data_IF_384777789914
#
_entry.id   IF_384777789914
#
_cell.length_a   1.000
_cell.length_b   1.000
_cell.length_c   1.000
_cell.angle_alpha   90.00
_cell.angle_beta   90.00
_cell.angle_gamma   90.00
#
_symmetry.space_group_name_H-M   'P 1'
#
loop_
_entity.id
_entity.type
_entity.pdbx_description
1 polymer ?
#
# COMPACT_ATOMS: atom_id res chain seq x y z
N UNK A 1 -1.88 16.40 26.22
CA UNK A 1 -1.91 14.64 27.17
C UNK A 1 -2.80 14.13 26.40
N UNK A 2 -3.14 12.95 26.44
CA UNK A 2 -4.05 11.82 26.15
C UNK A 2 -4.89 12.29 26.36
N UNK A 3 -6.25 12.12 25.35
CA UNK A 3 -7.83 12.74 25.76
C UNK A 3 -8.27 11.77 27.30
N UNK A 4 -8.48 12.35 28.27
CA UNK A 4 -9.25 11.47 29.11
C UNK A 4 -10.72 10.98 28.61
N UNK A 5 -11.74 10.36 29.85
CA UNK A 5 -12.66 10.04 29.68
C UNK A 5 -13.70 10.63 29.39
N UNK A 6 -13.59 11.77 29.76
CA UNK A 6 -14.51 13.06 30.25
C UNK A 6 -14.34 14.09 28.60
N UNK A 7 -13.12 13.92 28.20
CA UNK A 7 -12.80 14.34 27.07
C UNK A 7 -13.92 13.77 25.88
N UNK A 8 -13.28 12.39 25.78
CA UNK A 8 -14.22 11.59 25.07
C UNK A 8 -15.48 11.55 24.92
N UNK A 9 -15.93 11.56 26.25
CA UNK A 9 -17.96 11.90 26.26
C UNK A 9 -18.60 12.95 25.97
N UNK A 10 -17.52 14.08 26.63
CA UNK A 10 -17.81 15.19 25.42
C UNK A 10 -17.78 15.56 23.85
N UNK A 11 -16.52 14.92 23.54
CA UNK A 11 -16.63 15.04 22.14
C UNK A 11 -17.56 13.86 21.57
N UNK A 12 -17.96 12.85 22.17
CA UNK A 12 -19.43 11.89 21.70
C UNK A 12 -20.31 12.45 22.02
N UNK A 13 -20.76 13.26 23.02
CA UNK A 13 -22.07 13.98 23.08
C UNK A 13 -22.30 15.38 22.70
N UNK A 14 -21.37 16.71 22.41
CA UNK A 14 -21.29 17.36 22.22
C UNK A 14 -20.66 17.93 20.79
N UNK A 15 -19.50 17.23 21.12
CA UNK A 15 -18.41 17.69 19.80
C UNK A 15 -18.52 17.33 18.48
N UNK A 16 -18.01 17.91 17.36
CA UNK A 16 -17.90 17.42 16.00
C UNK A 16 -17.44 16.30 15.66
N UNK A 17 -18.52 14.96 15.44
CA UNK A 17 -17.47 13.43 14.89
C UNK A 17 -17.55 13.31 13.62
N UNK A 18 -16.32 13.54 13.17
CA UNK A 18 -15.80 13.38 11.79
C UNK A 18 -15.58 11.87 11.46
N UNK A 19 -16.17 11.43 10.36
CA UNK A 19 -15.60 9.86 9.93
C UNK A 19 -14.69 10.07 8.90
N UNK A 20 -13.34 9.15 8.63
CA UNK A 20 -12.66 8.61 7.63
C UNK A 20 -13.58 7.82 6.67
N UNK A 21 -13.03 7.56 5.30
CA UNK A 21 -14.03 6.76 4.52
C UNK A 21 -13.63 5.38 5.06
N UNK A 22 -12.32 4.90 5.80
CA UNK A 22 -12.19 3.31 6.16
C UNK A 22 -13.71 3.33 6.78
N UNK A 23 -14.22 4.02 7.85
CA UNK A 23 -15.50 3.78 8.42
C UNK A 23 -16.37 3.59 7.76
N UNK A 24 -16.67 4.51 6.55
CA UNK A 24 -18.04 4.10 5.58
C UNK A 24 -17.57 2.85 4.99
N UNK A 25 -16.56 2.61 4.65
CA UNK A 25 -16.12 1.20 3.78
C UNK A 25 -16.31 -0.03 4.54
N UNK A 26 -16.42 -0.16 5.81
CA UNK A 26 -16.38 -1.47 7.01
C UNK A 26 -18.14 -1.26 6.79
N UNK A 27 -18.97 -0.40 6.46
CA UNK A 27 -20.14 -1.23 6.22
C UNK A 27 -20.53 -1.76 5.03
N UNK A 28 -19.60 -2.35 4.16
CA UNK A 28 -20.07 -3.34 3.00
C UNK A 28 -18.78 -4.32 3.21
N UNK A 29 -18.16 -4.55 4.40
CA UNK A 29 -17.22 -5.56 5.06
C UNK A 29 -17.71 -6.24 6.37
N UNK A 30 -19.39 -5.92 6.64
CA UNK A 30 -19.64 -5.82 8.01
C UNK A 30 -20.69 -7.20 7.59
N UNK A 31 -20.78 -8.28 8.53
CA UNK A 31 -21.82 -8.84 8.70
C UNK A 31 -23.14 -8.22 8.72
N UNK A 32 -24.57 -8.79 8.69
CA UNK A 32 -25.80 -7.86 8.68
C UNK A 32 -25.79 -6.89 10.08
N UNK A 33 -25.79 -8.30 11.00
CA UNK A 33 -25.91 -7.45 12.12
C UNK A 33 -24.80 -6.28 12.90
N UNK A 34 -23.79 -7.03 12.59
CA UNK A 34 -22.79 -5.75 12.99
C UNK A 34 -22.25 -4.80 11.81
N UNK A 35 -23.08 -4.39 11.09
CA UNK A 35 -23.52 -3.61 9.90
C UNK A 35 -24.37 -2.67 10.22
N UNK A 36 -25.85 -3.01 10.60
CA UNK A 36 -26.91 -2.10 11.30
C UNK A 36 -26.53 -1.78 12.59
N UNK A 37 -26.02 -2.19 13.71
CA UNK A 37 -25.14 -2.03 14.84
C UNK A 37 -24.47 -0.33 14.50
N UNK A 38 -23.36 -0.44 13.49
CA UNK A 38 -22.72 0.53 13.18
C UNK A 38 -23.51 1.69 12.32
N UNK A 39 -24.50 1.81 11.69
CA UNK A 39 -25.22 2.42 11.04
C UNK A 39 -26.14 3.16 12.39
N UNK A 40 -26.28 2.59 13.36
CA UNK A 40 -27.25 2.71 14.31
C UNK A 40 -26.87 3.49 15.26
N UNK A 41 -24.99 3.54 15.56
CA UNK A 41 -24.16 4.03 16.30
C UNK A 41 -24.16 5.53 15.57
N UNK A 42 -23.65 5.34 14.32
CA UNK A 42 -23.77 6.59 13.52
C UNK A 42 -24.68 7.20 13.55
N UNK A 43 -26.31 6.89 13.40
CA UNK A 43 -27.12 7.50 13.83
C UNK A 43 -27.26 8.32 15.19
N UNK A 44 -27.12 7.57 16.05
CA UNK A 44 -27.04 8.44 17.24
C UNK A 44 -26.11 9.50 17.67
N UNK A 45 -24.91 10.00 16.78
CA UNK A 45 -24.18 10.75 16.69
C UNK A 45 -24.91 12.17 16.40
N UNK A 46 -25.93 11.74 15.34
CA UNK A 46 -27.02 12.95 15.03
C UNK A 46 -26.62 14.11 14.61
N UNK A 47 -26.58 15.25 14.33
CA UNK A 47 -26.46 16.24 14.01
C UNK A 47 -24.85 16.39 14.07
N UNK A 48 -24.26 16.26 15.08
CA UNK A 48 -22.78 16.47 15.09
C UNK A 48 -22.07 15.17 14.48
N UNK A 49 -22.51 14.28 13.39
CA UNK A 49 -21.82 13.43 12.35
C UNK A 49 -21.52 14.04 11.57
N UNK A 50 -20.74 13.97 11.05
CA UNK A 50 -20.12 14.85 9.36
C UNK A 50 -19.00 14.27 8.91
N UNK A 51 -18.49 14.15 7.43
CA UNK A 51 -17.93 14.08 6.93
C UNK A 51 -17.23 15.13 5.85
N UNK A 52 -15.68 14.85 5.36
CA UNK A 52 -15.31 15.70 4.47
C UNK A 52 -16.23 15.40 3.26
N UNK A 53 -15.69 16.39 2.38
CA UNK A 53 -15.68 16.49 0.61
C UNK A 53 -15.01 15.08 -0.11
N UNK A 54 -13.38 15.12 0.92
CA UNK A 54 -12.74 14.16 0.32
C UNK A 54 -12.93 12.73 0.93
N UNK A 55 -13.48 12.77 2.07
CA UNK A 55 -14.25 11.10 2.30
C UNK A 55 -15.07 10.76 1.50
N UNK A 56 -16.06 11.74 1.40
CA UNK A 56 -17.16 11.41 0.13
C UNK A 56 -16.65 11.08 -1.22
N UNK A 57 -15.50 11.68 -1.82
CA UNK A 57 -15.00 11.66 -2.80
C UNK A 57 -14.62 9.88 -2.50
N UNK A 58 -13.65 9.93 -1.91
CA UNK A 58 -13.01 8.14 -1.46
C UNK A 58 -13.36 7.29 -1.54
N UNK A 59 -14.65 7.56 -1.00
CA UNK A 59 -15.81 6.09 -0.28
C UNK A 59 -16.28 6.14 -1.57
N UNK A 60 -16.33 6.93 -2.56
CA UNK A 60 -17.26 6.83 -3.91
C UNK A 60 -16.51 6.16 -4.66
N UNK A 61 -15.23 6.14 -4.79
CA UNK A 61 -14.10 5.49 -5.53
C UNK A 61 -13.93 4.04 -5.42
N UNK A 62 -13.73 4.25 -4.06
CA UNK A 62 -13.45 2.48 -3.48
C UNK A 62 -14.62 1.97 -3.41
N UNK A 63 -15.58 2.19 -2.95
CA UNK A 63 -16.94 1.19 -2.60
C UNK A 63 -17.17 0.11 -3.64
N UNK A 64 -17.22 0.37 -5.02
CA UNK A 64 -17.40 -0.58 -5.67
C UNK A 64 -15.98 -1.93 -5.66
N UNK A 65 -15.26 -1.79 -5.65
CA UNK A 65 -14.21 -2.81 -5.04
C UNK A 65 -13.98 -3.34 -4.09
N UNK A 66 -14.31 -2.67 -2.78
CA UNK A 66 -15.00 -3.89 -1.67
C UNK A 66 -15.75 -4.15 -1.90
N UNK A 67 -17.43 -3.94 -2.32
CA UNK A 67 -18.52 -5.16 -2.92
C UNK A 67 -17.47 -5.94 -3.35
N UNK A 68 -17.11 -5.69 -4.81
CA UNK A 68 -15.79 -6.64 -5.80
C UNK A 68 -15.49 -7.61 -4.64
N UNK A 69 -14.16 -7.36 -3.81
CA UNK A 69 -13.29 -8.05 -3.14
C UNK A 69 -14.48 -8.67 -2.03
N UNK A 70 -15.61 -7.80 -1.87
CA UNK A 70 -16.12 -9.08 -0.74
C UNK A 70 -16.77 -10.44 -1.29
N UNK A 71 -16.88 -10.04 -2.78
CA UNK A 71 -17.80 -11.25 -3.17
C UNK A 71 -16.52 -12.50 -3.77
N UNK A 72 -15.44 -11.97 -4.23
CA UNK A 72 -14.23 -12.56 -4.68
C UNK A 72 -13.86 -13.12 -3.72
N UNK A 73 -14.35 -13.05 -2.13
CA UNK A 73 -13.95 -13.84 -1.19
C UNK A 73 -14.34 -14.75 -1.28
N UNK A 74 -15.54 -14.98 -1.29
CA UNK A 74 -16.68 -16.18 -0.97
C UNK A 74 -16.65 -17.11 -2.30
N UNK A 75 -16.11 -16.54 -4.00
CA UNK A 75 -15.79 -17.18 -4.87
C UNK A 75 -14.52 -18.19 -5.19
N UNK A 76 -14.10 -17.60 -3.99
CA UNK A 76 -12.44 -18.42 -3.70
C UNK A 76 -12.56 -19.26 -2.75
N UNK A 77 -13.25 -19.24 -1.72
CA UNK A 77 -13.53 -20.72 -1.01
C UNK A 77 -14.25 -21.37 -1.92
N UNK A 78 -15.66 -21.34 -2.58
CA UNK A 78 -16.32 -22.03 -3.35
C UNK A 78 -15.11 -22.74 -4.21
N UNK A 79 -14.54 -22.28 -5.62
CA UNK A 79 -13.83 -22.17 -6.03
C UNK A 79 -12.74 -23.63 -5.55
N UNK A 80 -12.03 -23.24 -4.24
CA UNK A 80 -11.60 -23.92 -3.74
C UNK A 80 -12.02 -25.09 -3.59
N UNK A 81 -12.86 -25.54 -2.68
CA UNK A 81 -13.90 -26.47 -2.62
C UNK A 81 -14.36 -27.35 -3.50
N UNK A 82 -14.40 -26.66 -4.79
CA UNK A 82 -15.06 -27.42 -6.13
C UNK A 82 -13.78 -28.29 -6.58
N UNK A 83 -12.50 -27.49 -6.18
CA UNK A 83 -11.21 -28.06 -7.01
C UNK A 83 -10.50 -29.30 -6.13
N UNK A 84 -11.16 -29.45 -4.54
CA UNK A 84 -10.56 -30.33 -3.48
C UNK A 84 -12.01 -31.24 -4.19
N UNK A 85 -13.14 -31.74 -4.19
CA UNK A 85 -14.17 -32.10 -4.84
C UNK A 85 -13.39 -32.64 -5.72
N UNK A 86 -13.19 -32.06 -7.10
CA UNK A 86 -12.89 -32.44 -8.07
C UNK A 86 -11.73 -33.45 -7.71
N UNK A 87 -10.73 -33.22 -6.89
CA UNK A 87 -9.61 -34.15 -6.80
C UNK A 87 -9.71 -35.24 -5.82
N UNK A 88 -10.34 -34.76 -4.91
CA UNK A 88 -10.73 -35.59 -3.76
C UNK A 88 -11.84 -36.90 -3.80
N UNK A 89 -12.46 -36.74 -4.31
CA UNK A 89 -13.89 -37.34 -4.32
C UNK A 89 -13.72 -38.25 -5.21
N UNK A 90 -12.83 -38.49 -6.33
CA UNK A 90 -12.51 -39.40 -7.09
C UNK A 90 -11.80 -40.73 -6.35
N UNK A 91 -10.68 -40.06 -5.60
CA UNK A 91 -9.84 -40.73 -5.06
C UNK A 91 -10.53 -41.66 -3.70
N UNK A 92 -11.19 -41.01 -3.12
CA UNK A 92 -11.76 -41.56 -1.93
C UNK A 92 -13.02 -42.23 -2.26
N UNK A 93 -13.79 -42.40 -3.79
CA UNK A 93 -14.89 -42.99 -3.97
C UNK A 93 -13.94 -44.37 -4.69
N UNK A 94 -12.85 -44.38 -5.50
CA UNK A 94 -12.06 -45.35 -5.51
C UNK A 94 -11.88 -46.23 -4.76
N UNK A 95 -11.29 -45.85 -3.11
CA UNK A 95 -10.79 -46.51 -1.75
C UNK A 95 -12.29 -47.18 -1.42
N UNK A 96 -13.69 -46.64 -1.31
CA UNK A 96 -14.52 -47.27 -0.94
C UNK A 96 -15.20 -48.29 -1.77
N UNK A 97 -14.76 -48.34 -3.58
CA UNK A 97 -15.22 -49.31 -3.60
C UNK A 97 -13.95 -50.51 -3.92
N UNK A 98 -12.83 -50.23 -3.65
CA UNK A 98 -11.63 -51.18 -2.89
C UNK A 98 -12.13 -51.72 -1.34
N UNK A 99 -12.51 -50.83 -0.54
CA UNK A 99 -13.25 -51.45 0.35
C UNK A 99 -14.18 -52.86 -0.01
N UNK A 100 -15.48 -52.44 -0.65
CA UNK A 100 -16.17 -52.88 -0.84
C UNK A 100 -15.85 -54.33 -1.38
N UNK A 101 -14.64 -54.59 -2.32
CA UNK A 101 -14.20 -55.16 -3.07
C UNK A 101 -13.46 -56.55 -2.29
N UNK A 102 -12.74 -55.89 -1.02
CA UNK A 102 -12.03 -56.55 -0.36
C UNK A 102 -12.95 -57.50 0.81
N UNK A 103 -14.11 -56.48 1.54
CA UNK A 103 -14.69 -57.34 2.51
C UNK A 103 -16.04 -57.69 2.47
N UNK A 104 -16.28 -57.69 0.68
CA UNK A 104 -17.74 -57.86 0.05
C UNK A 104 -18.85 -57.41 1.05
N UNK A 105 -18.33 -55.85 0.79
CA UNK A 105 -19.56 -55.10 1.30
C UNK A 105 -20.78 -54.88 0.42
N UNK A 106 -22.03 -54.89 0.79
CA UNK A 106 -23.16 -54.77 0.28
C UNK A 106 -23.29 -53.41 -0.50
N UNK A 107 -23.81 -53.53 -1.81
CA UNK A 107 -23.80 -52.46 -2.81
C UNK A 107 -24.47 -51.28 -2.53
N UNK A 108 -25.35 -51.31 -1.58
CA UNK A 108 -26.28 -50.57 -0.84
C UNK A 108 -25.79 -49.43 0.20
N UNK A 109 -24.50 -50.42 1.26
CA UNK A 109 -23.87 -49.84 1.95
C UNK A 109 -22.80 -49.17 1.59
N UNK A 110 -22.35 -49.26 0.49
CA UNK A 110 -21.40 -49.02 -0.40
C UNK A 110 -21.75 -47.52 -1.20
N UNK A 111 -22.96 -47.56 -1.85
CA UNK A 111 -23.47 -46.54 -2.44
C UNK A 111 -24.04 -45.38 -1.57
N UNK A 112 -24.65 -45.83 0.02
CA UNK A 112 -24.56 -44.88 1.00
C UNK A 112 -23.44 -43.99 1.30
N UNK A 113 -22.35 -44.55 1.33
CA UNK A 113 -21.02 -44.36 1.81
C UNK A 113 -20.94 -42.66 0.72
N UNK A 114 -20.74 -43.40 -0.79
CA UNK A 114 -20.69 -42.39 -1.56
C UNK A 114 -21.82 -41.08 -1.82
N UNK A 115 -22.67 -41.40 -1.70
CA UNK A 115 -24.32 -40.40 -1.55
C UNK A 115 -23.64 -39.52 -0.52
N UNK A 116 -23.63 -39.99 0.61
CA UNK A 116 -22.83 -39.56 1.94
C UNK A 116 -21.99 -38.11 1.44
N UNK A 117 -20.74 -38.96 0.82
CA UNK A 117 -19.45 -38.02 0.34
C UNK A 117 -20.34 -36.56 -0.60
N UNK A 118 -21.21 -37.12 -1.33
CA UNK A 118 -21.19 -35.89 -2.63
C UNK A 118 -22.53 -35.02 -2.14
N UNK A 119 -23.17 -35.69 -1.46
CA UNK A 119 -24.23 -35.16 -0.48
C UNK A 119 -24.02 -33.69 0.83
N UNK A 120 -22.05 -34.39 1.19
CA UNK A 120 -21.88 -33.56 2.10
C UNK A 120 -20.83 -32.48 1.36
N UNK A 121 -20.50 -32.57 0.68
CA UNK A 121 -19.97 -31.49 -0.71
C UNK A 121 -20.98 -30.28 -1.13
N UNK A 122 -21.99 -31.18 -1.31
CA UNK A 122 -23.56 -29.89 -2.02
C UNK A 122 -24.09 -29.56 -0.89
N UNK A 123 -23.85 -29.56 0.24
CA UNK A 123 -24.39 -29.18 2.02
C UNK A 123 -23.81 -27.53 1.87
N UNK A 124 -22.42 -28.13 1.82
CA UNK A 124 -21.43 -26.93 2.33
C UNK A 124 -21.07 -26.04 1.21
N UNK A 125 -21.07 -26.67 -0.09
CA UNK A 125 -21.47 -25.39 -1.01
C UNK A 125 -22.44 -24.49 -0.90
N UNK A 126 -24.00 -25.50 -0.92
CA UNK A 126 -25.27 -24.53 -0.64
C UNK A 126 -24.68 -23.82 0.65
N UNK A 127 -24.46 -23.76 1.53
CA UNK A 127 -24.52 -23.20 2.88
C UNK A 127 -23.44 -21.88 2.64
N UNK A 128 -22.42 -22.24 1.67
CA UNK A 128 -21.72 -20.92 1.79
C UNK A 128 -22.10 -19.86 0.61
N UNK A 129 -22.70 -20.31 -0.01
CA UNK A 129 -23.85 -19.75 -1.21
C UNK A 129 -24.71 -19.16 -0.54
N UNK A 130 -25.75 -19.79 0.73
CA UNK A 130 -26.34 -18.65 1.28
C UNK A 130 -25.79 -18.09 2.44
N UNK A 131 -24.17 -17.79 2.48
CA UNK A 131 -23.92 -16.90 3.65
C UNK A 131 -23.72 -15.75 2.74
N UNK A 132 -23.12 -15.64 1.22
CA UNK A 132 -22.57 -15.15 0.23
C UNK A 132 -24.08 -13.75 0.04
N UNK A 133 -25.02 -14.80 -0.13
CA UNK A 133 -26.55 -14.02 -0.51
C UNK A 133 -26.69 -13.21 1.05
N UNK A 134 -27.17 -13.70 2.15
CA UNK A 134 -27.68 -13.26 3.24
C UNK A 134 -26.40 -12.36 3.94
N UNK A 135 -24.84 -12.14 3.80
CA UNK A 135 -24.10 -11.21 3.97
C UNK A 135 -23.47 -10.23 3.13
N UNK A 136 -24.03 -10.43 1.74
CA UNK A 136 -23.87 -9.78 0.59
C UNK A 136 -23.89 -8.53 0.72
N UNK A 137 -22.91 -7.48 0.09
CA UNK A 137 -24.27 -6.49 -0.34
C UNK A 137 -23.77 -7.02 -1.82
N UNK A 138 -25.60 -6.79 -2.55
CA UNK A 138 -26.13 -7.37 -4.12
C UNK A 138 -24.69 -6.41 -4.81
N UNK A 139 -25.06 -7.15 -5.97
CA UNK A 139 -23.98 -7.07 -7.91
C UNK A 139 -23.63 -5.75 -7.67
N UNK A 140 -22.50 -5.40 -7.90
CA UNK A 140 -22.16 -3.98 -8.08
C UNK A 140 -23.49 -2.89 -8.89
N UNK A 141 -24.17 -3.62 -9.72
CA UNK A 141 -25.26 -3.21 -10.33
C UNK A 141 -26.80 -3.02 -9.90
N UNK A 142 -26.89 -3.51 -8.30
CA UNK A 142 -27.74 -4.00 -7.89
C UNK A 142 -28.40 -2.83 -6.74
N UNK A 143 -29.88 -2.29 -6.49
CA UNK A 143 -29.99 -1.65 -5.15
C UNK A 143 -29.02 -1.72 -3.88
N UNK A 144 -28.56 -0.54 -3.79
CA UNK A 144 -27.28 -0.65 -2.87
C UNK A 144 -28.01 -0.02 -1.82
N UNK A 145 -28.58 -0.69 -0.85
CA UNK A 145 -29.31 -0.31 0.57
C UNK A 145 -28.53 0.35 1.90
N UNK A 146 -27.18 -0.08 1.37
CA UNK A 146 -25.98 0.71 2.98
C UNK A 146 -26.28 2.08 1.81
N UNK A 147 -25.78 2.17 1.19
CA UNK A 147 -25.70 3.27 0.39
C UNK A 147 -27.02 4.35 0.25
N UNK A 148 -27.99 4.48 0.56
CA UNK A 148 -29.19 5.06 0.73
C UNK A 148 -29.34 4.58 2.42
N UNK A 149 -29.00 3.70 3.12
CA UNK A 149 -28.91 4.33 4.44
C UNK A 149 -27.91 5.42 4.92
N UNK A 150 -26.76 4.90 4.08
CA UNK A 150 -25.32 6.55 4.78
C UNK A 150 -26.41 7.48 3.88
N UNK A 151 -27.01 7.84 3.04
CA UNK A 151 -27.71 8.71 2.27
C UNK A 151 -28.67 9.73 3.51
N UNK A 152 -29.02 8.82 4.10
CA UNK A 152 -30.45 9.49 5.23
C UNK A 152 -29.53 9.78 6.07
N UNK A 153 -28.45 9.02 7.12
CA UNK A 153 -27.59 9.37 8.13
C UNK A 153 -26.62 10.49 7.60
N UNK A 154 -26.37 10.80 6.61
CA UNK A 154 -25.37 11.99 6.15
C UNK A 154 -25.98 12.71 5.46
N UNK A 155 -27.67 13.04 5.36
CA UNK A 155 -28.29 14.22 4.97
C UNK A 155 -27.68 15.21 5.54
N UNK A 156 -26.95 16.40 5.04
CA UNK A 156 -27.01 17.47 5.40
C UNK A 156 -25.80 17.56 6.05
N UNK A 157 -24.96 16.43 6.21
CA UNK A 157 -23.67 16.53 6.89
C UNK A 157 -22.36 15.67 6.22
N UNK A 158 -22.61 16.75 4.66
CA UNK A 158 -21.33 16.26 4.03
C UNK A 158 -20.72 17.29 3.46
N UNK A 159 -19.42 17.94 3.80
CA UNK A 159 -18.47 19.08 3.40
C UNK A 159 -18.89 19.22 1.91
N UNK A 160 -19.36 20.42 1.55
CA UNK A 160 -19.12 21.31 0.04
C UNK A 160 -17.81 21.08 -0.76
N UNK A 161 -17.85 20.44 -1.83
CA UNK A 161 -16.43 20.66 -2.75
C UNK A 161 -15.95 22.17 -1.77
N UNK A 162 -14.83 22.07 -1.99
CA UNK A 162 -13.94 23.05 -2.23
C UNK A 162 -13.75 24.23 -3.27
N UNK A 163 -13.85 25.46 -3.48
CA UNK A 163 -13.72 25.95 -4.34
C UNK A 163 -12.13 25.93 -5.62
N UNK A 164 -11.86 25.89 -6.57
CA UNK A 164 -10.95 25.92 -6.96
C UNK A 164 -9.59 26.68 -6.61
N UNK A 165 -10.05 27.97 -6.26
CA UNK A 165 -8.55 28.27 -5.31
C UNK A 165 -8.35 27.68 -3.55
N UNK A 166 -9.42 27.36 -2.82
CA UNK A 166 -9.07 26.67 -1.97
C UNK A 166 -8.27 25.18 -2.50
N UNK A 167 -8.95 25.00 -3.49
CA UNK A 167 -8.10 23.45 -3.90
C UNK A 167 -6.76 23.55 -4.10
N UNK A 168 -6.62 24.51 -4.53
CA UNK A 168 -5.39 24.53 -5.57
C UNK A 168 -3.96 25.12 -4.38
N UNK A 169 -4.68 25.48 -2.97
CA UNK A 169 -4.04 26.22 -2.18
C UNK A 169 -3.76 25.06 -1.13
N UNK A 170 -4.94 24.14 -0.94
CA UNK A 170 -5.21 23.52 0.22
C UNK A 170 -3.98 21.66 -0.49
N UNK A 171 -3.50 21.71 -2.00
CA UNK A 171 -2.81 21.19 -2.84
C UNK A 171 -1.16 21.18 -2.23
N UNK A 172 -1.52 23.38 -3.05
CA UNK A 172 0.45 23.01 -2.67
C UNK A 172 0.83 23.34 -0.89
N UNK A 173 -0.34 23.64 -0.15
CA UNK A 173 0.03 23.00 1.31
C UNK A 173 0.23 21.43 1.40
N UNK A 174 -0.41 20.60 0.70
CA UNK A 174 -0.17 19.58 1.30
C UNK A 174 1.17 19.08 0.52
N UNK A 175 1.96 19.32 -0.68
CA UNK A 175 2.90 18.68 -1.38
C UNK A 175 3.86 19.53 -0.31
N UNK A 176 4.06 21.12 0.44
CA UNK A 176 4.90 21.35 1.48
C UNK A 176 5.29 20.61 2.52
N UNK A 177 3.83 20.02 3.07
CA UNK A 177 3.97 18.92 3.98
C UNK A 177 4.47 17.49 4.13
N UNK A 178 4.24 17.20 2.63
CA UNK A 178 5.36 15.61 2.10
C UNK A 178 6.60 16.10 2.09
N UNK A 179 7.18 17.37 1.55
CA UNK A 179 8.91 17.32 1.89
C UNK A 179 9.17 18.03 2.90
N UNK A 180 8.39 18.88 3.96
CA UNK A 180 8.92 19.09 5.19
C UNK A 180 8.36 17.93 6.09
N UNK A 181 7.96 16.76 6.03
CA UNK A 181 7.44 15.72 6.77
C UNK A 181 6.35 16.24 7.91
N UNK A 182 5.85 17.11 7.47
CA UNK A 182 4.99 17.64 8.51
C UNK A 182 3.40 16.72 8.47
N UNK A 183 2.73 16.38 9.07
CA UNK A 183 1.75 15.23 9.39
C UNK A 183 0.21 16.72 9.47
N UNK A 184 -0.90 15.65 8.88
CA UNK A 184 -1.11 14.22 8.28
C UNK A 184 -0.62 14.56 6.85
N UNK A 185 0.00 13.33 6.45
CA UNK A 185 -0.29 12.77 4.72
C UNK A 185 1.18 12.77 4.17
N UNK A 186 2.47 13.14 4.92
CA UNK A 186 3.57 12.54 4.29
C UNK A 186 3.62 11.29 4.04
N UNK A 187 3.29 10.63 4.77
CA UNK A 187 3.80 9.18 4.59
C UNK A 187 3.40 8.25 3.66
N UNK A 188 2.31 9.07 2.68
CA UNK A 188 1.73 8.62 1.30
C UNK A 188 2.20 9.03 -0.03
N UNK A 189 3.64 9.52 0.20
CA UNK A 189 4.59 10.05 -1.06
C UNK A 189 4.76 8.86 -2.10
N UNK A 190 4.38 8.73 -2.99
CA UNK A 190 4.34 7.44 -3.87
C UNK A 190 2.93 7.20 -4.23
N UNK A 191 1.60 7.14 -3.47
CA UNK A 191 0.75 7.01 -3.76
C UNK A 191 0.06 7.64 -5.14
N UNK A 192 -0.64 6.94 -5.80
CA UNK A 192 -1.45 8.33 -7.06
C UNK A 192 -2.25 8.93 -6.06
N UNK A 193 -2.86 8.57 -5.04
CA UNK A 193 -3.59 9.98 -4.38
C UNK A 193 -2.68 10.48 -3.17
N UNK A 194 -1.20 11.36 -3.14
CA UNK A 194 -0.59 11.35 -2.21
C UNK A 194 -1.17 12.64 -0.89
N UNK A 195 -2.24 13.25 -1.17
CA UNK A 195 -2.92 14.51 -0.84
C UNK A 195 -3.79 14.18 -0.28
N UNK A 196 -4.88 13.04 0.21
CA UNK A 196 -6.60 12.44 0.49
C UNK A 196 -5.86 12.70 2.12
N UNK A 197 -5.18 12.42 2.86
CA UNK A 197 -5.31 13.02 4.34
C UNK A 197 -5.22 14.00 4.35
N UNK A 198 -4.46 14.74 3.77
CA UNK A 198 -4.18 16.60 4.44
C UNK A 198 -5.85 16.88 3.87
N UNK A 199 -6.14 16.57 2.45
CA UNK A 199 -7.36 17.38 2.82
C UNK A 199 -8.70 16.69 3.69
N UNK A 200 -8.50 15.79 3.73
CA UNK A 200 -9.73 15.16 5.09
C UNK A 200 -9.41 16.36 6.26
N UNK A 201 -8.31 16.62 6.55
CA UNK A 201 -8.03 16.64 7.80
C UNK A 201 -7.89 18.66 7.58
N UNK A 202 -7.58 19.15 6.59
CA UNK A 202 -7.91 20.43 6.36
C UNK A 202 -9.01 21.06 6.18
N UNK A 203 -10.65 20.09 6.20
CA UNK A 203 -11.48 20.48 5.66
C UNK A 203 -12.09 20.14 7.41
N UNK A 204 -11.59 19.14 7.67
CA UNK A 204 -12.23 18.88 8.83
C UNK A 204 -11.92 20.13 10.22
N UNK A 205 -10.61 20.77 9.69
CA UNK A 205 -10.56 21.61 10.91
C UNK A 205 -11.08 22.56 10.10
N UNK A 206 -11.89 23.54 9.27
CA UNK A 206 -12.51 24.30 8.68
C UNK A 206 -13.92 24.18 9.28
N UNK A 207 -14.42 22.94 8.88
CA UNK A 207 -15.73 22.75 9.68
C UNK A 207 -15.80 22.44 11.29
N UNK A 208 -14.72 22.27 11.98
CA UNK A 208 -14.79 22.40 13.28
C UNK A 208 -14.59 24.06 14.05
N UNK A 209 -14.00 24.93 13.69
CA UNK A 209 -14.02 26.38 13.25
C UNK A 209 -14.95 26.59 12.82
N UNK A 210 -15.69 26.96 12.13
CA UNK A 210 -17.28 26.88 11.73
C UNK A 210 -18.42 26.96 12.68
N UNK A 211 -18.25 25.74 13.14
CA UNK A 211 -18.94 24.87 14.02
C UNK A 211 -18.86 25.41 15.67
N UNK A 212 -17.64 25.95 15.71
CA UNK A 212 -16.97 26.46 17.26
C UNK A 212 -17.35 24.79 18.03
N UNK A 213 -16.94 24.13 17.20
CA UNK A 213 -17.19 22.82 17.84
C UNK A 213 -15.80 23.01 19.31
N UNK A 214 -16.04 22.41 20.60
CA UNK A 214 -15.31 22.38 21.30
C UNK A 214 -14.52 21.13 21.20
N UNK A 215 -14.63 20.21 21.01
CA UNK A 215 -14.26 18.90 20.55
C UNK A 215 -14.35 18.32 19.09
N UNK A 216 -13.49 18.04 18.39
CA UNK A 216 -13.48 16.91 17.06
C UNK A 216 -12.80 15.86 17.61
N UNK A 217 -13.57 14.90 17.14
CA UNK A 217 -13.80 13.57 17.16
C UNK A 217 -13.54 12.52 15.69
N UNK A 218 -11.91 12.29 15.45
CA UNK A 218 -12.08 11.88 14.22
C UNK A 218 -11.87 10.29 14.29
N UNK A 219 -13.03 9.76 13.88
CA UNK A 219 -13.26 8.21 13.44
C UNK A 219 -12.47 7.95 12.43
N UNK A 220 -11.57 6.99 12.91
CA UNK A 220 -10.13 6.51 11.55
C UNK A 220 -9.59 5.33 11.64
N UNK A 221 -9.98 4.40 11.29
CA UNK A 221 -9.36 3.03 11.61
C UNK A 221 -7.63 2.86 10.40
N UNK A 222 -7.20 3.98 10.59
CA UNK A 222 -5.83 4.45 10.13
C UNK A 222 -4.90 4.32 11.20
N UNK A 223 -3.79 3.34 10.92
CA UNK A 223 -2.61 2.96 11.63
C UNK A 223 -1.55 3.92 11.63
N UNK A 224 -1.12 4.85 10.09
CA UNK A 224 -0.36 5.69 10.38
C UNK A 224 0.38 6.23 11.57
N UNK A 225 1.88 6.38 11.12
CA UNK A 225 2.32 7.06 12.18
C UNK A 225 2.26 8.39 12.01
N UNK A 226 2.47 9.03 11.28
CA UNK A 226 1.68 10.88 11.26
C UNK A 226 0.32 11.17 11.61
N UNK A 227 -0.09 10.22 12.02
CA UNK A 227 -1.84 10.41 12.27
C UNK A 227 -1.67 10.34 13.97
N UNK A 228 -0.71 9.55 14.85
CA UNK A 228 -0.66 8.97 16.25
C UNK A 228 0.59 8.62 16.45
N UNK A 229 0.76 9.63 18.11
CA UNK A 229 1.63 9.59 18.64
C UNK A 229 1.85 7.77 19.08
N UNK A 230 2.80 7.47 19.18
CA UNK A 230 3.10 6.06 20.09
C UNK A 230 4.22 6.04 20.92
N UNK A 231 4.17 4.85 21.50
CA UNK A 231 5.29 4.53 22.59
C UNK A 231 5.31 3.30 22.17
N UNK A 232 6.72 2.69 22.36
CA UNK A 232 7.16 1.25 22.38
C UNK A 232 5.63 0.01 22.20
N UNK A 233 5.72 0.96 20.80
CA UNK A 233 4.29 -0.17 20.06
C UNK A 233 2.75 -0.02 20.62
N UNK A 234 2.42 1.12 21.80
CA UNK A 234 1.27 1.22 22.04
C UNK A 234 0.87 2.89 21.89
N UNK A 235 -0.55 2.80 20.97
CA UNK A 235 -0.79 3.74 20.49
C UNK A 235 -1.21 5.05 21.49
N UNK A 236 -0.74 5.94 21.92
CA UNK A 236 -1.12 7.03 23.02
C UNK A 236 -1.73 7.80 22.65
N UNK A 237 -2.01 8.76 21.93
CA UNK A 237 -2.81 9.47 21.24
C UNK A 237 -2.36 10.22 20.25
N UNK A 238 -3.44 11.24 19.24
CA UNK A 238 -3.13 11.90 18.02
C UNK A 238 -2.12 12.38 18.62
N UNK A 239 -0.59 12.74 17.19
CA UNK A 239 0.30 13.64 17.16
C UNK A 239 0.29 14.80 17.72
N UNK A 240 1.06 15.14 18.82
CA UNK A 240 0.56 16.25 19.47
C UNK A 240 0.97 17.51 18.27
N UNK A 241 1.55 17.70 17.08
CA UNK A 241 0.94 18.29 16.29
C UNK A 241 0.68 18.66 16.12
N UNK A 242 -0.96 17.67 15.40
CA UNK A 242 -2.21 17.60 14.71
C UNK A 242 -3.10 18.13 16.44
N UNK A 243 -2.80 17.71 17.33
CA UNK A 243 -3.47 18.15 18.25
C UNK A 243 -3.20 19.85 18.59
N UNK A 244 -2.19 20.65 18.51
CA UNK A 244 -1.93 21.55 18.82
C UNK A 244 -2.28 22.58 17.50
N UNK A 245 -2.37 22.39 16.76
CA UNK A 245 -3.02 22.61 15.17
C UNK A 245 -4.54 22.64 15.02
N UNK A 246 -5.44 21.62 15.48
CA UNK A 246 -6.77 21.85 15.75
C UNK A 246 -6.88 22.50 16.91
N UNK A 247 -6.22 22.88 18.30
CA UNK A 247 -6.50 24.13 18.92
C UNK A 247 -6.27 25.38 18.45
N UNK A 248 -5.18 25.29 17.60
CA UNK A 248 -4.91 26.62 17.05
C UNK A 248 -5.88 27.22 15.84
N UNK A 249 -6.33 26.29 15.04
CA UNK A 249 -6.97 26.69 14.05
C UNK A 249 -8.57 26.57 14.46
N UNK A 250 -8.71 25.84 15.21
CA UNK A 250 -10.33 25.57 15.53
C UNK A 250 -11.09 25.82 16.69
N UNK A 251 -9.85 26.24 17.64
CA UNK A 251 -10.21 26.35 18.92
C UNK A 251 -10.80 24.60 19.90
N UNK A 252 -10.42 23.97 19.14
CA UNK A 252 -10.92 22.79 19.59
C UNK A 252 -10.23 22.05 19.87
N UNK A 253 -10.75 20.64 21.30
CA UNK A 253 -9.61 19.87 21.30
C UNK A 253 -9.87 18.45 20.70
N UNK A 254 -8.55 17.46 20.15
CA UNK A 254 -8.54 16.69 19.15
C UNK A 254 -8.42 15.17 19.42
N UNK A 255 -9.48 14.23 19.55
CA UNK A 255 -9.79 12.89 20.17
C UNK A 255 -9.53 12.46 18.66
N UNK A 256 -9.00 11.08 18.55
CA UNK A 256 -8.98 9.94 17.56
C UNK A 256 -9.57 9.02 17.85
N UNK A 257 -10.18 8.42 16.96
CA UNK A 257 -11.16 6.92 18.11
C UNK A 257 -10.69 5.69 16.60
N UNK A 258 -10.00 4.73 16.99
CA UNK A 258 -10.92 3.19 16.29
C UNK A 258 -12.05 2.83 16.01
N UNK A 259 -12.61 2.52 15.14
CA UNK A 259 -13.70 2.05 14.97
C UNK A 259 -14.49 1.50 16.16
N UNK A 260 -13.29 0.02 16.59
CA UNK A 260 -13.19 -0.41 17.56
C UNK A 260 -13.82 0.50 18.81
N UNK A 261 -13.15 1.50 18.66
CA UNK A 261 -13.34 1.93 20.39
C UNK A 261 -14.19 3.23 20.33
N UNK A 262 -14.70 3.73 19.29
CA UNK A 262 -16.19 4.15 18.44
C UNK A 262 -17.00 3.42 18.78
N UNK A 263 -17.29 2.59 18.92
CA UNK A 263 -18.70 1.27 18.71
C UNK A 263 -18.51 1.50 20.20
N UNK A 264 -17.74 1.05 21.30
CA UNK A 264 -17.50 0.78 22.32
C UNK A 264 -17.53 1.65 22.92
N UNK A 265 -17.58 2.89 23.03
CA UNK A 265 -17.49 4.46 23.38
C UNK A 265 -19.26 5.16 23.17
N UNK A 266 -19.34 4.47 22.12
CA UNK A 266 -21.17 4.84 21.56
C UNK A 266 -22.02 3.70 22.60
N UNK A 267 -21.42 2.73 22.68
CA UNK A 267 -22.53 1.97 24.04
C UNK A 267 -22.52 2.41 25.26
N UNK A 268 -21.24 3.13 25.58
CA UNK A 268 -21.36 3.08 26.95
C UNK A 268 -21.97 4.85 27.17
N UNK A 269 -21.41 5.82 25.94
CA UNK A 269 -22.31 6.96 26.34
C UNK A 269 -23.45 7.33 25.20
N UNK A 270 -23.82 6.75 24.01
CA UNK A 270 -24.58 6.77 23.47
C UNK A 270 -25.92 5.95 23.67
N UNK A 271 -25.54 4.83 24.54
CA UNK A 271 -26.40 3.62 24.56
C UNK A 271 -26.61 3.17 23.35
N UNK A 272 -26.06 3.27 22.59
CA UNK A 272 -25.69 2.05 21.63
C UNK A 272 -25.93 0.40 21.77
N UNK A 273 -26.77 0.21 21.20
CA UNK A 273 -26.93 -1.31 21.28
C UNK A 273 -25.98 -2.08 20.89
N UNK A 274 -24.38 -2.52 21.00
CA UNK A 274 -23.16 -2.59 19.98
C UNK A 274 -23.08 -4.31 21.08
N UNK A 275 -23.28 -5.54 20.01
CA UNK A 275 -22.87 -6.28 20.45
C UNK A 275 -21.30 -6.75 20.94
N UNK A 276 -20.63 -7.98 21.43
CA UNK A 276 -19.55 -7.89 21.45
C UNK A 276 -18.67 -8.24 20.31
N UNK A 277 -19.74 -9.21 19.30
CA UNK A 277 -19.14 -9.90 18.32
C UNK A 277 -18.88 -8.27 16.84
N UNK A 278 -19.73 -7.45 17.20
CA UNK A 278 -19.48 -5.89 16.52
C UNK A 278 -18.21 -5.80 16.96
N UNK A 279 -17.88 -5.49 17.90
CA UNK A 279 -16.51 -4.59 18.62
C UNK A 279 -15.38 -5.49 18.24
N UNK A 280 -15.37 -7.42 18.29
CA UNK A 280 -14.72 -8.13 17.59
C UNK A 280 -14.37 -8.09 16.15
N UNK A 281 -15.49 -7.81 15.31
CA UNK A 281 -15.67 -7.86 14.22
C UNK A 281 -14.66 -6.70 13.17
N UNK A 282 -14.65 -5.07 14.25
CA UNK A 282 -14.28 -3.85 13.82
C UNK A 282 -12.53 -4.26 14.02
N UNK A 283 -12.39 -4.72 15.49
CA UNK A 283 -11.08 -5.46 15.55
C UNK A 283 -10.21 -6.34 14.76
N UNK A 284 -10.74 -7.40 14.37
CA UNK A 284 -10.41 -8.29 12.92
C UNK A 284 -10.29 -7.54 11.80
N UNK A 285 -11.12 -6.63 11.29
CA UNK A 285 -10.64 -5.66 10.21
C UNK A 285 -9.47 -4.82 9.93
N UNK A 286 -9.18 -4.52 11.45
CA UNK A 286 -8.17 -3.58 11.76
C UNK A 286 -6.58 -4.44 11.53
N UNK A 287 -6.87 -5.27 12.29
CA UNK A 287 -6.52 -6.40 12.05
C UNK A 287 -5.64 -6.97 11.05
N UNK A 288 -6.53 -7.18 9.98
CA UNK A 288 -6.86 -8.02 8.68
C UNK A 288 -6.26 -6.74 7.60
N UNK A 289 -6.27 -5.64 8.03
CA UNK A 289 -5.54 -4.49 6.97
C UNK A 289 -4.39 -4.10 7.42
N UNK A 290 -4.22 -4.43 8.58
CA UNK A 290 -2.58 -3.99 8.83
C UNK A 290 -2.10 -5.63 8.90
N UNK A 291 -2.22 -6.90 8.24
CA UNK A 291 -1.75 -7.69 7.79
C UNK A 291 -1.48 -7.66 6.35
N UNK A 292 -2.36 -7.14 5.61
CA UNK A 292 -2.75 -6.85 4.12
C UNK A 292 -1.57 -5.65 3.97
N UNK A 293 -1.12 -4.93 5.19
CA UNK A 293 -0.08 -3.82 4.43
C UNK A 293 1.22 -4.08 4.72
N UNK A 294 1.66 -5.37 5.60
CA UNK A 294 2.85 -5.78 5.69
C UNK A 294 3.23 -6.82 4.66
N UNK A 295 2.07 -7.52 3.90
CA UNK A 295 2.15 -7.97 2.78
C UNK A 295 2.52 -7.81 1.76
N UNK A 296 2.12 -6.68 1.78
CA UNK A 296 2.26 -5.32 0.72
C UNK A 296 3.71 -4.69 0.59
N UNK A 297 4.28 -4.41 2.09
CA UNK A 297 6.03 -4.07 2.26
C UNK A 297 6.59 -5.15 2.12
N UNK A 298 6.31 -6.37 2.55
CA UNK A 298 7.41 -7.32 2.14
C UNK A 298 7.81 -7.46 0.69
N UNK A 299 6.18 -7.28 -0.49
CA UNK A 299 6.58 -7.62 -2.13
C UNK A 299 7.08 -6.30 -2.74
N UNK A 300 7.00 -5.39 -1.60
CA UNK A 300 7.87 -4.38 -2.56
C UNK A 300 9.31 -3.92 -1.85
N UNK A 301 9.44 -4.89 -0.92
CA UNK A 301 10.88 -4.97 -0.51
C UNK A 301 11.69 -6.31 -1.25
N UNK A 302 10.59 -7.14 -1.76
CA UNK A 302 11.09 -8.13 -2.90
C UNK A 302 11.64 -7.32 -4.28
N UNK A 303 10.63 -6.41 -4.88
CA UNK A 303 10.52 -5.51 -6.31
C UNK A 303 12.21 -4.78 -5.92
N UNK A 304 12.28 -4.22 -4.86
CA UNK A 304 13.31 -3.18 -4.78
C UNK A 304 14.57 -4.14 -4.47
N UNK A 305 15.09 -5.11 -4.00
CA UNK A 305 15.99 -6.06 -4.19
C UNK A 305 16.54 -6.50 -5.34
N UNK A 306 15.06 -6.96 -6.11
CA UNK A 306 15.54 -6.84 -7.66
C UNK A 306 15.88 -6.03 -8.49
N UNK A 307 15.52 -5.06 -7.75
CA UNK A 307 15.81 -3.48 -8.70
C UNK A 307 17.71 -3.36 -8.71
N UNK A 308 18.17 -3.46 -7.27
CA UNK A 308 19.18 -3.43 -6.96
C UNK A 308 19.87 -4.12 -7.34
N UNK A 309 19.75 -5.51 -7.78
CA UNK A 309 20.33 -6.32 -8.38
C UNK A 309 20.67 -6.75 -9.62
N UNK A 310 19.66 -6.17 -10.27
CA UNK A 310 19.32 -5.47 -11.72
C UNK A 310 20.59 -4.53 -11.98
N UNK A 311 20.36 -3.39 -11.24
CA UNK A 311 21.41 -2.56 -11.41
C UNK A 311 23.13 -2.93 -11.45
N UNK A 312 23.17 -3.47 -9.92
CA UNK A 312 24.29 -3.89 -9.64
C UNK A 312 25.00 -4.79 -11.01
N UNK A 313 24.22 -5.55 -11.64
CA UNK A 313 24.56 -6.80 -12.69
C UNK A 313 25.06 -5.84 -13.84
N UNK A 314 24.30 -4.35 -14.18
CA UNK A 314 24.87 -3.92 -15.22
C UNK A 314 26.17 -2.66 -14.82
N UNK A 315 25.66 -2.28 -13.74
CA UNK A 315 27.20 -1.59 -13.59
C UNK A 315 28.14 -2.26 -13.56
N UNK A 316 28.45 -3.72 -12.89
CA UNK A 316 28.98 -4.94 -13.22
C UNK A 316 29.36 -4.78 -14.70
N UNK A 317 28.72 -4.94 -15.68
CA UNK A 317 29.34 -5.12 -17.19
C UNK A 317 29.56 -3.84 -17.39
N UNK A 318 29.25 -3.08 -17.03
CA UNK A 318 29.60 -1.66 -18.04
C UNK A 318 31.06 -1.46 -17.27
N UNK A 319 31.13 -1.64 -16.03
CA UNK A 319 32.58 -1.40 -15.26
C UNK A 319 33.78 -2.27 -16.46
N UNK A 320 33.48 -3.39 -16.62
CA UNK A 320 34.04 -4.57 -17.38
C UNK A 320 34.22 -4.00 -18.77
N UNK A 321 33.00 -3.48 -19.35
CA UNK A 321 33.43 -3.05 -21.21
C UNK A 321 34.30 -1.89 -20.50
N UNK A 322 33.98 -1.18 -19.48
CA UNK A 322 35.09 0.50 -20.14
C UNK A 322 36.50 -0.53 -19.71
N UNK A 323 36.95 -1.10 -18.69
CA UNK A 323 38.33 -1.31 -18.42
C UNK A 323 39.09 -2.05 -19.56
N UNK A 324 37.84 -2.57 -20.32
CA UNK A 324 38.52 -3.59 -22.23
C UNK A 324 38.41 -2.56 -23.21
N UNK A 325 37.93 -1.18 -22.92
CA UNK A 325 38.57 -0.08 -23.98
C UNK A 325 39.29 0.32 -23.39
N UNK A 326 39.44 0.63 -22.14
CA UNK A 326 41.10 1.33 -21.64
C UNK A 326 42.20 0.50 -22.01
N UNK A 327 41.88 -0.96 -21.87
CA UNK A 327 43.24 -1.67 -22.17
C UNK A 327 43.82 -1.56 -23.70
N UNK A 328 42.11 -1.81 -24.37
CA UNK A 328 42.54 -0.96 -25.99
C UNK A 328 42.89 0.21 -26.12
N UNK A 329 43.04 0.77 -25.52
CA UNK A 329 43.15 2.43 -25.82
C UNK A 329 44.75 2.36 -25.40
N UNK A 330 45.12 1.95 -24.41
CA UNK A 330 46.49 1.92 -24.06
C UNK A 330 47.24 1.28 -25.08
N UNK A 331 46.76 0.00 -25.60
CA UNK A 331 47.30 -0.46 -27.09
C UNK A 331 47.53 0.29 -28.19
N UNK A 332 46.25 0.65 -28.57
CA UNK A 332 46.57 1.88 -29.68
C UNK A 332 47.36 3.38 -29.51
N UNK A 333 47.54 3.51 -28.19
CA UNK A 333 48.50 4.61 -27.37
C UNK A 333 49.69 4.38 -27.80
N UNK A 334 50.15 3.21 -27.54
CA UNK A 334 51.65 2.51 -27.28
C UNK A 334 51.95 2.77 -28.74
N UNK A 335 51.06 2.40 -29.71
CA UNK A 335 51.34 1.91 -31.50
C UNK A 335 51.43 3.05 -31.71
N UNK A 336 50.63 4.02 -31.77
CA UNK A 336 50.84 5.39 -32.13
C UNK A 336 52.28 6.12 -31.99
N UNK A 337 52.17 6.15 -30.36
CA UNK A 337 53.68 6.48 -30.10
C UNK A 337 54.67 5.68 -30.95
N UNK A 338 55.06 4.41 -31.31
CA UNK A 338 55.69 4.06 -32.08
C UNK A 338 55.85 4.59 -33.26
N UNK A 339 54.47 4.68 -34.14
CA UNK A 339 55.04 5.35 -35.34
C UNK A 339 55.24 6.83 -35.45
N UNK A 340 54.71 7.72 -34.75
CA UNK A 340 55.35 8.46 -34.55
C UNK A 340 56.80 8.81 -34.68
N UNK A 341 57.26 7.90 -33.71
CA UNK A 341 59.22 7.89 -33.73
C UNK A 341 59.45 7.44 -35.08
N UNK A 342 59.10 6.32 -35.92
CA UNK A 342 59.33 6.05 -36.70
C UNK A 342 59.50 7.02 -37.84
N UNK A 343 58.31 7.84 -38.10
CA UNK A 343 57.85 9.19 -38.70
C UNK A 343 59.05 10.03 -38.71
N UNK A 344 59.41 10.21 -37.31
CA UNK A 344 60.24 11.52 -37.18
C UNK A 344 61.39 10.91 -37.07
N UNK A 345 61.89 9.99 -37.16
CA UNK A 345 63.42 9.14 -37.60
C UNK A 345 63.74 8.99 -39.16
N UNK A 346 62.63 8.81 -40.18
CA UNK A 346 62.34 8.90 -41.31
C UNK A 346 62.24 10.14 -41.82
N UNK A 347 61.69 11.27 -41.68
CA UNK A 347 61.88 12.44 -42.05
C UNK A 347 63.26 13.09 -42.09
N UNK A 348 63.82 12.68 -40.95
CA UNK A 348 65.48 13.10 -41.18
C UNK A 348 66.35 12.52 -42.22
N UNK A 349 65.44 11.39 -42.64
CA UNK A 349 66.70 10.75 -43.78
C UNK A 349 65.90 11.16 -45.32
N UNK A 350 64.78 11.70 -45.77
CA UNK A 350 63.58 11.27 -46.49
C UNK A 350 63.86 12.18 -47.52
N UNK A 351 65.64 12.76 -47.71
CA UNK A 351 65.33 13.98 -48.61
C UNK A 351 65.51 13.86 -50.09
N UNK A 352 66.05 12.76 -50.90
CA UNK A 352 66.39 12.14 -52.27
C UNK A 352 65.48 11.00 -52.84
N UNK A 353 64.76 10.11 -51.87
CA UNK A 353 64.64 8.95 -52.13
C UNK A 353 62.99 8.59 -51.95
N UNK A 354 62.67 7.73 -53.42
CA UNK A 354 61.08 7.95 -53.92
C UNK A 354 60.89 6.56 -52.81
N UNK A 355 61.17 5.87 -52.79
CA UNK A 355 60.76 4.42 -51.64
C UNK A 355 60.65 5.06 -50.38
N UNK A 356 61.21 5.87 -50.07
CA UNK A 356 61.26 6.60 -48.33
C UNK A 356 59.91 7.74 -48.37
N UNK A 357 59.87 8.02 -49.42
CA UNK A 357 58.56 9.03 -49.58
C UNK A 357 57.75 8.00 -49.38
N UNK A 358 57.44 7.23 -50.08
CA UNK A 358 56.14 6.01 -50.17
C UNK A 358 55.94 5.56 -48.61
N UNK A 359 57.04 4.77 -47.93
CA UNK A 359 56.89 4.83 -46.60
C UNK A 359 56.42 5.79 -45.99
N UNK A 360 56.62 7.02 -45.71
CA UNK A 360 56.85 8.16 -45.33
C UNK A 360 54.83 8.09 -45.53
N UNK A 361 54.35 8.39 -46.71
CA UNK A 361 52.88 8.35 -46.83
C UNK A 361 52.63 7.25 -46.28
N UNK A 362 52.54 5.80 -46.42
CA UNK A 362 51.57 4.99 -45.87
C UNK A 362 51.99 5.18 -44.10
N UNK A 363 52.74 5.63 -43.61
CA UNK A 363 53.18 5.66 -41.86
C UNK A 363 52.09 7.30 -41.64
N UNK A 364 51.88 7.90 -42.76
CA UNK A 364 50.85 9.12 -42.11
C UNK A 364 49.48 8.64 -42.06
N UNK A 365 49.31 7.68 -42.83
CA UNK A 365 47.91 6.85 -42.55
C UNK A 365 47.57 6.54 -41.97
N UNK A 366 48.92 5.27 -41.23
CA UNK A 366 49.02 4.33 -40.45
C UNK A 366 48.60 5.18 -38.66
N UNK A 367 49.17 6.57 -38.94
CA UNK A 367 49.13 7.50 -37.85
C UNK A 367 47.43 7.89 -38.01
N UNK A 368 47.33 8.44 -38.74
CA UNK A 368 46.04 9.00 -38.88
C UNK A 368 44.94 7.88 -38.32
N UNK A 369 44.89 6.73 -38.66
CA UNK A 369 43.68 5.76 -38.18
C UNK A 369 43.67 5.47 -36.69
N UNK A 370 45.07 5.37 -36.31
CA UNK A 370 45.07 5.16 -34.69
C UNK A 370 44.78 6.28 -34.36
N UNK A 371 45.12 7.90 -34.63
CA UNK A 371 44.65 9.19 -33.92
C UNK A 371 43.18 9.31 -33.79
N UNK A 372 42.23 8.49 -34.88
CA UNK A 372 40.57 8.07 -34.78
C UNK A 372 40.30 7.39 -33.86
N UNK A 373 41.34 6.09 -33.94
CA UNK A 373 40.94 4.69 -33.01
C UNK A 373 41.25 5.36 -31.56
N UNK A 374 42.15 6.38 -31.18
CA UNK A 374 42.37 6.51 -29.38
C UNK A 374 41.02 7.38 -29.91
N UNK A 375 40.88 8.36 -30.48
CA UNK A 375 39.46 9.67 -30.04
C UNK A 375 38.25 8.89 -29.72
N UNK A 376 37.89 7.59 -30.73
CA UNK A 376 36.50 7.05 -30.80
C UNK A 376 36.94 5.93 -28.83
N UNK A 377 37.63 5.61 -28.99
CA UNK A 377 37.87 5.31 -27.50
C UNK A 377 37.86 5.87 -26.38
N UNK A 378 38.44 6.96 -26.75
CA UNK A 378 38.33 8.10 -25.09
C UNK A 378 36.50 8.44 -24.94
N UNK A 379 36.03 8.88 -26.05
CA UNK A 379 34.76 8.88 -26.53
C UNK A 379 33.62 8.29 -25.66
N UNK A 380 34.20 6.29 -26.30
CA UNK A 380 33.38 5.79 -25.95
C UNK A 380 33.37 5.42 -24.03
N UNK A 381 34.73 5.60 -23.45
CA UNK A 381 34.96 5.44 -21.96
C UNK A 381 34.39 6.58 -21.66
N UNK A 382 34.29 7.88 -21.97
CA UNK A 382 33.51 9.09 -21.57
C UNK A 382 32.07 8.88 -21.30
N UNK A 383 31.29 8.06 -22.44
CA UNK A 383 30.00 7.35 -22.34
C UNK A 383 29.98 6.35 -21.73
N UNK A 384 30.51 5.56 -21.24
CA UNK A 384 30.11 4.40 -20.13
C UNK A 384 30.57 5.23 -18.65
N UNK A 385 31.24 6.57 -18.44
CA UNK A 385 31.70 6.98 -17.15
C UNK A 385 30.57 7.50 -16.80
N UNK A 386 29.75 7.93 -17.88
CA UNK A 386 27.86 8.62 -17.61
C UNK A 386 27.12 8.01 -16.97
N UNK A 387 26.99 6.39 -18.27
CA UNK A 387 25.97 5.90 -17.77
C UNK A 387 26.01 5.00 -16.17
N UNK A 388 27.86 5.19 -16.25
CA UNK A 388 27.59 4.34 -14.91
C UNK A 388 27.35 5.08 -13.48
N UNK A 389 27.67 6.66 -13.98
CA UNK A 389 27.82 7.59 -12.78
C UNK A 389 25.63 7.53 -13.05
N UNK A 390 24.97 7.91 -13.77
CA UNK A 390 23.22 8.05 -13.83
C UNK A 390 22.84 6.38 -12.93
N UNK A 391 23.51 5.39 -13.17
CA UNK A 391 23.10 4.07 -12.72
C UNK A 391 23.19 3.84 -11.11
N UNK A 392 24.68 4.02 -10.87
CA UNK A 392 25.01 4.23 -9.43
C UNK A 392 24.07 5.47 -8.08
N UNK A 393 23.40 6.61 -8.95
CA UNK A 393 22.71 7.81 -8.66
C UNK A 393 21.25 7.06 -8.29
N UNK A 394 21.28 6.54 -9.24
CA UNK A 394 19.42 5.72 -9.21
C UNK A 394 19.85 4.22 -8.30
N UNK A 395 20.87 3.90 -8.30
CA UNK A 395 21.01 2.63 -7.13
C UNK A 395 20.80 2.93 -5.73
N UNK A 396 21.84 4.78 -5.40
CA UNK A 396 21.47 5.12 -4.06
C UNK A 396 20.01 5.17 -3.59
N UNK A 397 18.75 5.58 -4.77
CA UNK A 397 17.83 6.13 -4.46
C UNK A 397 17.14 4.93 -4.39
N UNK A 398 17.30 3.99 -4.73
CA UNK A 398 17.09 1.83 -4.64
C UNK A 398 16.87 1.95 -3.49
N UNK A 399 18.16 2.25 -2.73
CA UNK A 399 18.66 1.51 -1.36
C UNK A 399 17.89 2.16 -0.17
N UNK A 400 18.10 3.52 -0.89
CA UNK A 400 17.32 4.45 0.51
C UNK A 400 15.56 3.76 0.40
N UNK A 401 15.44 3.71 -0.35
CA UNK A 401 13.88 2.97 -0.50
C UNK A 401 13.85 1.93 0.35
N UNK A 402 14.42 0.92 0.25
CA UNK A 402 14.46 -0.29 0.47
C UNK A 402 14.24 -0.38 2.05
N UNK A 403 15.84 0.43 2.45
CA UNK A 403 15.95 0.33 3.87
C UNK A 403 14.71 1.55 4.83
N UNK A 404 14.45 1.74 4.57
CA UNK A 404 12.94 2.75 4.61
C UNK A 404 11.50 2.33 5.02
N UNK A 405 11.20 1.41 3.66
CA UNK A 405 10.21 0.44 3.41
C UNK A 405 10.45 -0.69 4.32
N UNK A 406 11.48 -1.27 4.56
CA UNK A 406 12.29 -2.35 5.76
C UNK A 406 12.09 -2.19 7.01
N UNK A 407 12.69 -0.46 7.69
CA UNK A 407 12.34 -0.22 8.70
C UNK A 407 11.03 0.52 9.08
N UNK A 408 10.23 0.13 8.32
CA UNK A 408 8.66 0.56 8.37
C UNK A 408 8.18 -0.61 8.45
N UNK A 409 8.83 -1.83 7.78
CA UNK A 409 8.06 -3.24 7.77
C UNK A 409 8.03 -3.86 9.33
N UNK A 410 9.15 -3.47 10.00
CA UNK A 410 9.80 -4.07 11.30
C UNK A 410 8.93 -3.27 12.41
N UNK A 411 9.12 -2.37 12.12
CA UNK A 411 8.06 -1.54 13.04
C UNK A 411 6.59 -1.66 12.78
N UNK A 412 6.18 -2.03 11.89
CA UNK A 412 4.61 -2.55 12.17
C UNK A 412 4.58 -4.00 12.43
N UNK A 413 5.70 -4.70 11.95
CA UNK A 413 5.54 -6.25 12.38
C UNK A 413 5.17 -6.25 13.53
N UNK A 414 6.17 -5.48 14.49
CA UNK A 414 6.59 -5.53 15.95
C UNK A 414 4.90 -5.06 16.46
N UNK A 415 4.40 -4.04 16.37
CA UNK A 415 3.00 -3.56 16.42
C UNK A 415 2.00 -4.70 16.15
N UNK A 416 2.27 -5.25 14.72
CA UNK A 416 0.81 -6.60 14.49
C UNK A 416 1.07 -7.41 15.68
N UNK A 417 2.12 -7.85 15.83
CA UNK A 417 2.17 -8.86 17.05
C UNK A 417 2.22 -8.66 18.36
N UNK A 418 1.98 -7.60 18.83
CA UNK A 418 1.75 -7.15 20.12
C UNK A 418 -0.17 -7.17 20.63
N UNK A 419 -0.59 -6.12 19.24
CA UNK A 419 -2.15 -6.46 18.78
C UNK A 419 -2.46 -7.64 18.95
N UNK A 420 -2.06 -8.48 17.71
CA UNK A 420 -2.36 -9.76 18.27
C UNK A 420 -2.90 -10.27 19.40
N UNK A 421 -1.49 -10.38 19.88
CA UNK A 421 -1.62 -10.87 21.44
C UNK A 421 -2.57 -10.49 22.35
N UNK A 422 -2.66 -8.98 22.36
CA UNK A 422 -3.62 -8.32 23.16
C UNK A 422 -5.19 -9.02 23.10
N UNK A 423 -5.23 -9.11 21.52
CA UNK A 423 -6.47 -9.77 20.86
C UNK A 423 -7.07 -11.01 21.18
N UNK A 424 -5.86 -12.06 21.48
CA UNK A 424 -5.85 -12.61 22.05
C UNK A 424 -6.29 -13.25 23.81
N UNK A 425 -6.14 -12.50 24.45
CA UNK A 425 -5.79 -12.06 25.72
C UNK A 425 -7.00 -11.98 26.10
N UNK A 426 -8.07 -11.04 25.20
CA UNK A 426 -9.37 -10.50 25.21
C UNK A 426 -10.09 -11.30 25.11
N UNK A 427 -10.12 -12.76 24.55
CA UNK A 427 -10.66 -14.20 23.51
C UNK A 427 -10.63 -15.02 24.78
N UNK A 428 -9.97 -14.84 25.85
CA UNK A 428 -9.91 -15.83 26.44
C UNK A 428 -10.38 -15.28 28.37
#
# INVERSE_FOLDING_TARGET
MPPDLETIRKGLLEGLVVLDSNVLLSLYRYAPKSRTELQNALSLVGRRLWIPHQVGLEFHRNRLKVIADFDAAYKDVIGSLQQRKDSFAPELDQKIRELGNRVALPDDERDDLLQLLESSFRQLQSALEQLQRSHGVGAPAAPDSILEKLREILHGRVGSEPPAEQRKLDMEEAARRVDEKVPPGYKDSGKDEPHGDYLVWSQTLREAQERKSPVVVLVTSDTKDDWYLRLKGQTIMARPELSHECLKVAGAQLVMLPTRLFLSYAQRFLKANISDETIRQAENESLADERRLLEGLVRRIKELRAQEADAVGRLTDLERRKVQVQDSLSVSERRYGYLLNQRDSLISSASEDPDERERLSNLRSDIAHFRHEIISRETEIISFSEQIRSIASRLEVVRAKERLTHEEYEERKHRFAISRQLAYQAKQ
#
